data_IF_527525580831
#
_entry.id   IF_527525580831
#
_cell.length_a   1.000
_cell.length_b   1.000
_cell.length_c   1.000
_cell.angle_alpha   90.00
_cell.angle_beta   90.00
_cell.angle_gamma   90.00
#
_symmetry.space_group_name_H-M   'P 1'
#
loop_
_entity.id
_entity.type
_entity.pdbx_description
1 polymer ?
#
# COMPACT_ATOMS: atom_id res chain seq x y z
N UNK A 1 2.88 42.76 -28.31
CA UNK A 1 1.93 41.91 -28.73
C UNK A 1 2.75 40.77 -28.75
N UNK A 2 3.84 40.28 -29.73
CA UNK A 2 4.64 39.32 -29.65
C UNK A 2 5.56 39.21 -28.62
N UNK A 3 6.38 40.15 -28.17
CA UNK A 3 6.88 39.60 -26.51
C UNK A 3 6.12 39.34 -25.53
N UNK A 4 5.06 39.88 -25.75
CA UNK A 4 3.86 39.29 -24.69
C UNK A 4 3.77 37.67 -25.19
N UNK A 5 3.23 37.42 -25.80
CA UNK A 5 2.98 35.52 -26.34
C UNK A 5 3.98 35.20 -26.01
N UNK A 6 5.52 35.77 -26.42
CA UNK A 6 6.50 35.00 -26.39
C UNK A 6 6.36 34.32 -24.84
N UNK A 7 6.83 35.64 -23.53
CA UNK A 7 6.29 35.67 -22.44
C UNK A 7 5.57 34.40 -21.77
N UNK A 8 4.50 34.40 -22.20
CA UNK A 8 3.02 33.54 -21.65
C UNK A 8 3.48 32.31 -22.16
N UNK A 9 3.63 31.86 -23.47
CA UNK A 9 4.34 30.67 -23.74
C UNK A 9 5.74 29.64 -22.87
N UNK A 10 6.38 30.79 -22.28
CA UNK A 10 7.54 30.52 -21.72
C UNK A 10 6.95 29.88 -20.26
N UNK A 11 6.08 30.81 -19.84
CA UNK A 11 5.34 30.60 -18.72
C UNK A 11 4.59 29.57 -18.64
N UNK A 12 3.75 29.42 -19.44
CA UNK A 12 2.94 27.94 -19.45
C UNK A 12 4.18 26.53 -19.47
N UNK A 13 5.24 26.80 -20.56
CA UNK A 13 6.38 25.99 -20.74
C UNK A 13 6.35 25.13 -19.11
N UNK A 14 6.91 26.03 -18.66
CA UNK A 14 7.72 26.01 -17.57
C UNK A 14 6.70 25.50 -16.39
N UNK A 15 5.44 25.98 -16.82
CA UNK A 15 4.66 25.25 -15.90
C UNK A 15 4.52 23.40 -15.72
N UNK A 16 4.34 23.80 -17.10
CA UNK A 16 4.07 22.57 -17.56
C UNK A 16 5.00 21.36 -16.81
N UNK A 17 6.38 21.99 -16.86
CA UNK A 17 7.54 20.79 -17.03
C UNK A 17 7.65 20.84 -15.26
N UNK A 18 7.52 22.34 -14.41
CA UNK A 18 6.99 22.14 -13.20
C UNK A 18 6.30 20.94 -12.59
N UNK A 19 5.08 20.77 -13.15
CA UNK A 19 3.84 20.25 -12.75
C UNK A 19 4.49 18.97 -12.84
N UNK A 20 4.87 18.28 -14.23
CA UNK A 20 5.77 16.73 -14.47
C UNK A 20 6.29 16.42 -13.30
N UNK A 21 7.31 17.30 -13.30
CA UNK A 21 8.74 17.28 -11.77
C UNK A 21 7.72 16.54 -10.48
N UNK A 22 6.54 17.06 -10.26
CA UNK A 22 6.01 16.90 -9.13
C UNK A 22 5.35 15.85 -8.91
N UNK A 23 4.17 15.69 -10.17
CA UNK A 23 3.94 14.22 -10.55
C UNK A 23 4.63 13.07 -10.27
N UNK A 24 5.83 13.41 -11.41
CA UNK A 24 6.52 12.23 -11.14
C UNK A 24 6.77 11.77 -9.16
N UNK A 25 7.04 12.69 -8.61
CA UNK A 25 7.76 12.42 -7.34
C UNK A 25 6.47 12.15 -6.41
N UNK A 26 5.27 12.24 -6.61
CA UNK A 26 3.93 12.42 -5.75
C UNK A 26 3.76 10.37 -6.29
N UNK A 27 3.83 10.20 -7.90
CA UNK A 27 3.58 9.16 -8.18
C UNK A 27 4.83 8.12 -7.38
N UNK A 28 6.00 7.95 -7.22
CA UNK A 28 6.96 7.61 -6.51
C UNK A 28 6.76 7.71 -4.84
N UNK A 29 6.41 8.66 -4.15
CA UNK A 29 6.05 8.48 -2.87
C UNK A 29 4.15 7.58 -2.71
N UNK A 30 3.22 7.63 -3.77
CA UNK A 30 2.22 6.80 -3.80
C UNK A 30 2.52 5.21 -3.93
N UNK A 31 3.43 4.68 -4.76
CA UNK A 31 4.16 3.90 -5.28
C UNK A 31 4.73 3.11 -3.71
N UNK A 32 5.55 3.66 -3.27
CA UNK A 32 6.59 3.00 -1.99
C UNK A 32 5.38 3.33 -1.00
N UNK A 33 4.39 3.93 -0.89
CA UNK A 33 3.26 3.72 0.42
C UNK A 33 3.05 2.68 0.48
N UNK A 34 2.14 2.33 -1.45
CA UNK A 34 1.32 1.02 -1.47
C UNK A 34 2.32 -0.17 -1.49
N UNK A 35 3.28 0.22 -1.44
CA UNK A 35 4.47 -1.02 -1.56
C UNK A 35 4.36 -1.33 -0.18
N UNK A 36 4.69 -0.52 0.94
CA UNK A 36 5.02 -0.47 2.43
C UNK A 36 3.28 -1.46 2.94
N UNK A 37 2.95 -0.39 2.38
CA UNK A 37 0.77 -0.55 3.05
C UNK A 37 0.66 -1.86 2.89
N UNK A 38 0.77 -2.99 1.76
CA UNK A 38 0.42 -4.12 0.91
C UNK A 38 1.47 -4.94 1.95
N UNK A 39 2.16 -4.68 2.14
CA UNK A 39 3.60 -5.56 2.95
C UNK A 39 2.85 -5.80 4.34
N UNK A 40 1.99 -4.99 4.91
CA UNK A 40 1.86 -4.92 5.88
C UNK A 40 1.02 -5.31 6.18
N UNK A 41 -0.56 -5.21 5.46
CA UNK A 41 -1.49 -6.38 5.12
C UNK A 41 -1.44 -7.25 5.08
N UNK A 42 -0.85 -8.03 4.28
CA UNK A 42 -0.23 -9.42 4.00
C UNK A 42 0.60 -9.98 5.39
N UNK A 43 1.30 -9.37 5.97
CA UNK A 43 1.63 -10.05 7.59
C UNK A 43 0.91 -10.32 8.59
N UNK A 44 -0.13 -8.60 8.48
CA UNK A 44 -0.91 -8.24 9.35
C UNK A 44 -1.98 -9.26 9.23
N UNK A 45 -2.69 -9.75 7.71
CA UNK A 45 -3.57 -11.35 7.78
C UNK A 45 -3.57 -12.58 8.61
N UNK A 46 -1.89 -12.58 7.79
CA UNK A 46 -1.48 -14.19 8.45
C UNK A 46 -1.71 -13.79 10.65
N UNK A 47 -0.84 -12.73 11.03
CA UNK A 47 -1.44 -12.66 12.15
C UNK A 47 -2.70 -12.53 12.78
N UNK A 48 -3.70 -11.97 11.89
CA UNK A 48 -4.19 -11.85 12.96
C UNK A 48 -5.30 -13.53 12.12
N UNK A 49 -4.93 -14.14 11.70
CA UNK A 49 -5.29 -15.58 11.13
C UNK A 49 -5.37 -16.86 12.47
N UNK A 50 -6.35 -17.59 13.33
CA UNK A 50 -5.85 -18.78 13.74
C UNK A 50 -4.88 -19.72 13.37
N UNK A 51 -3.51 -19.89 14.40
CA UNK A 51 -3.07 -20.79 13.61
C UNK A 51 -3.72 -22.31 13.47
N UNK A 52 -3.76 -22.92 12.51
CA UNK A 52 -4.44 -24.19 12.04
C UNK A 52 -3.80 -24.99 12.63
N UNK A 53 -2.48 -25.12 13.32
CA UNK A 53 -1.80 -26.33 14.35
C UNK A 53 -2.51 -25.70 15.80
N UNK A 54 -2.40 -25.06 16.28
CA UNK A 54 -3.76 -24.40 17.48
C UNK A 54 -5.06 -24.96 17.37
N UNK A 55 -5.72 -24.71 15.99
CA UNK A 55 -7.02 -25.31 16.41
C UNK A 55 -6.96 -26.54 15.87
N UNK A 56 -6.45 -27.00 15.08
CA UNK A 56 -6.50 -28.79 15.80
C UNK A 56 -5.86 -29.53 16.83
N UNK A 57 -5.13 -28.64 17.64
CA UNK A 57 -4.78 -28.95 19.28
C UNK A 57 -5.64 -29.11 19.59
N UNK A 58 -6.39 -27.84 19.86
CA UNK A 58 -7.59 -27.40 20.44
C UNK A 58 -8.97 -28.21 20.00
N UNK A 59 -8.81 -28.68 18.93
CA UNK A 59 -10.36 -30.15 18.40
C UNK A 59 -9.33 -31.25 18.63
N UNK A 60 -8.32 -31.72 19.09
CA UNK A 60 -7.80 -32.59 19.92
C UNK A 60 -8.02 -32.85 21.20
N UNK A 61 -8.00 -31.53 21.97
CA UNK A 61 -8.00 -31.63 23.27
C UNK A 61 -9.73 -32.01 23.76
N UNK A 62 -10.36 -30.99 22.86
CA UNK A 62 -11.78 -31.50 22.90
C UNK A 62 -12.54 -33.07 23.17
N UNK A 63 -11.73 -33.98 22.01
CA UNK A 63 -12.35 -35.13 20.99
C UNK A 63 -11.40 -35.84 22.40
N UNK A 64 -10.19 -35.80 23.18
CA UNK A 64 -9.72 -36.42 24.25
C UNK A 64 -10.34 -36.18 25.55
N UNK A 65 -11.26 -35.26 25.02
CA UNK A 65 -11.98 -34.87 26.81
C UNK A 65 -13.13 -35.57 27.18
N UNK A 66 -13.85 -35.81 25.71
CA UNK A 66 -15.39 -36.48 25.47
C UNK A 66 -14.81 -37.91 25.49
N UNK A 67 -13.82 -38.23 25.70
CA UNK A 67 -13.31 -39.97 25.67
C UNK A 67 -13.25 -40.51 26.82
N UNK A 68 -12.70 -39.20 27.79
CA UNK A 68 -12.47 -39.57 29.19
C UNK A 68 -13.18 -39.57 30.03
N UNK A 69 -14.75 -39.24 29.33
CA UNK A 69 -16.02 -39.66 30.07
C UNK A 69 -16.94 -40.68 29.78
#
# INVERSE_FOLDING_TARGET
WETCLEEMLRHDTKMVEDWNDEINTILILAGLFSAVLTAFTVESYQLLQQDPEQESADTLSQISLQLES
#
